data_IF_820268718518
#
_entry.id   IF_820268718518
#
_cell.length_a   1.000
_cell.length_b   1.000
_cell.length_c   1.000
_cell.angle_alpha   90.00
_cell.angle_beta   90.00
_cell.angle_gamma   90.00
#
_symmetry.space_group_name_H-M   'P 1'
#
loop_
_entity.id
_entity.type
_entity.pdbx_description
1 polymer ?
#
# COMPACT_ATOMS: atom_id res chain seq x y z
N UNK A 1 -86.94 -7.81 -42.47
CA UNK A 1 -85.84 -8.57 -41.78
C UNK A 1 -84.47 -8.18 -42.12
N UNK A 2 -83.62 -7.16 -41.35
CA UNK A 2 -82.57 -6.98 -42.27
C UNK A 2 -81.17 -7.36 -41.22
N UNK A 3 -80.41 -8.08 -41.66
CA UNK A 3 -79.27 -8.60 -41.07
C UNK A 3 -77.96 -7.81 -40.81
N UNK A 4 -77.49 -8.12 -39.00
CA UNK A 4 -76.76 -7.31 -38.73
C UNK A 4 -75.20 -7.93 -39.88
N UNK A 5 -74.51 -6.64 -39.77
CA UNK A 5 -73.33 -6.04 -40.44
C UNK A 5 -72.09 -6.65 -39.64
N UNK A 6 -71.58 -7.36 -39.29
CA UNK A 6 -70.17 -7.39 -38.34
C UNK A 6 -68.75 -7.09 -39.14
N UNK A 7 -68.33 -5.88 -38.73
CA UNK A 7 -66.67 -4.85 -38.91
C UNK A 7 -66.12 -6.00 -38.06
N UNK A 8 -65.21 -6.67 -38.69
CA UNK A 8 -64.40 -6.98 -38.09
C UNK A 8 -62.79 -6.01 -38.53
N UNK A 9 -62.15 -5.53 -37.44
CA UNK A 9 -61.53 -4.22 -37.91
C UNK A 9 -60.11 -5.30 -37.00
N UNK A 10 -59.27 -5.78 -38.24
CA UNK A 10 -57.61 -5.54 -37.97
C UNK A 10 -56.90 -5.08 -37.79
N UNK A 11 -56.78 -5.27 -36.66
CA UNK A 11 -55.69 -4.46 -35.61
C UNK A 11 -54.25 -5.00 -36.01
N UNK A 12 -53.27 -4.27 -36.93
CA UNK A 12 -52.04 -4.66 -37.20
C UNK A 12 -50.86 -4.04 -36.11
N UNK A 13 -50.81 -5.04 -35.28
CA UNK A 13 -49.86 -4.34 -34.23
C UNK A 13 -48.29 -4.25 -34.58
N UNK A 14 -47.93 -3.13 -35.05
CA UNK A 14 -46.46 -2.76 -35.70
C UNK A 14 -45.60 -2.95 -34.16
N UNK A 15 -44.53 -3.75 -34.38
CA UNK A 15 -43.74 -3.52 -33.38
C UNK A 15 -42.79 -2.60 -33.19
N UNK A 16 -42.08 -1.88 -32.57
CA UNK A 16 -41.06 -0.39 -32.58
C UNK A 16 -39.86 -1.82 -33.02
N UNK A 17 -39.24 -0.69 -33.72
CA UNK A 17 -37.73 -1.94 -34.03
C UNK A 17 -36.92 -1.08 -32.89
N UNK A 18 -36.49 -2.45 -32.30
CA UNK A 18 -35.49 -2.62 -30.96
C UNK A 18 -33.98 -1.96 -31.28
N UNK A 19 -33.87 -0.57 -30.76
CA UNK A 19 -32.51 0.05 -31.12
C UNK A 19 -31.53 -1.00 -30.18
N UNK A 20 -30.93 -1.70 -30.81
CA UNK A 20 -29.59 -2.22 -30.33
C UNK A 20 -28.71 -0.83 -29.38
N UNK A 21 -29.21 -0.49 -28.21
CA UNK A 21 -27.65 0.27 -27.60
C UNK A 21 -26.60 -0.62 -27.53
N UNK A 22 -25.49 0.12 -28.19
CA UNK A 22 -24.60 -1.06 -27.95
C UNK A 22 -23.59 -0.42 -26.50
N UNK A 23 -23.83 -1.29 -25.80
CA UNK A 23 -23.40 -1.18 -24.51
C UNK A 23 -22.15 -1.99 -24.47
N UNK A 24 -20.73 -0.31 -24.59
CA UNK A 24 -19.71 -0.54 -24.86
C UNK A 24 -19.35 -1.95 -23.42
N UNK A 25 -19.15 -2.67 -23.21
CA UNK A 25 -18.63 -3.69 -22.51
C UNK A 25 -17.23 -3.10 -22.05
N UNK A 26 -16.83 -2.11 -21.19
CA UNK A 26 -15.35 -2.13 -21.46
C UNK A 26 -15.20 -3.10 -20.34
N UNK A 27 -14.24 -4.55 -21.08
CA UNK A 27 -13.82 -5.49 -20.65
C UNK A 27 -12.39 -4.75 -19.81
N UNK A 28 -12.79 -5.04 -18.44
CA UNK A 28 -11.46 -5.03 -17.90
C UNK A 28 -10.83 -6.19 -18.52
N UNK A 29 -9.49 -5.73 -19.22
CA UNK A 29 -8.80 -6.96 -19.46
C UNK A 29 -7.80 -6.97 -18.41
N UNK A 30 -7.60 -8.11 -17.89
CA UNK A 30 -6.77 -8.26 -16.88
C UNK A 30 -5.24 -8.54 -17.67
N UNK A 31 -4.65 -7.07 -17.82
CA UNK A 31 -3.38 -7.14 -18.39
C UNK A 31 -2.55 -7.83 -17.70
N UNK A 32 -1.75 -8.91 -18.01
CA UNK A 32 -0.40 -9.34 -17.26
C UNK A 32 0.11 -8.96 -18.74
N UNK A 33 1.75 -8.64 -17.79
CA UNK A 33 3.12 -7.91 -18.19
C UNK A 33 3.57 -9.66 -18.38
N UNK A 34 4.00 -9.78 -19.73
CA UNK A 34 4.64 -10.66 -20.26
C UNK A 34 6.11 -10.77 -20.66
N UNK A 35 6.53 -11.71 -20.58
CA UNK A 35 7.89 -11.90 -21.14
C UNK A 35 8.02 -11.08 -22.64
N UNK A 36 9.42 -9.77 -22.05
CA UNK A 36 9.38 -9.12 -23.37
C UNK A 36 8.65 -7.47 -23.85
N UNK A 37 7.67 -7.91 -23.00
CA UNK A 37 6.43 -6.41 -22.90
C UNK A 37 6.96 -5.21 -21.99
N UNK A 38 6.51 -4.24 -21.67
CA UNK A 38 6.52 -3.41 -20.87
C UNK A 38 5.63 -2.75 -20.89
N UNK A 39 5.14 -1.81 -19.81
CA UNK A 39 4.92 -0.57 -19.24
C UNK A 39 5.39 1.02 -19.31
N UNK A 40 5.00 1.68 -20.18
CA UNK A 40 5.38 3.25 -19.92
C UNK A 40 4.54 4.04 -19.38
N UNK A 41 5.31 5.13 -18.54
CA UNK A 41 4.50 6.20 -18.18
C UNK A 41 3.64 7.13 -18.66
N UNK A 42 4.07 7.05 -20.02
CA UNK A 42 3.03 8.05 -20.93
C UNK A 42 1.74 7.05 -21.45
N UNK A 43 1.88 6.08 -21.01
CA UNK A 43 0.34 5.39 -21.07
C UNK A 43 -0.32 5.05 -19.74
N UNK A 44 -0.97 5.81 -18.96
CA UNK A 44 -1.16 5.60 -17.81
C UNK A 44 -2.69 4.85 -17.56
N UNK A 45 -3.65 4.54 -18.42
CA UNK A 45 -3.97 3.70 -18.56
C UNK A 45 -3.85 2.13 -19.08
N UNK A 46 -2.60 1.94 -18.95
CA UNK A 46 -1.98 0.66 -18.85
C UNK A 46 -1.53 0.35 -17.50
N UNK A 47 -2.12 -0.43 -16.63
CA UNK A 47 -1.88 -0.98 -15.49
C UNK A 47 -2.24 -2.84 -15.27
N UNK A 48 -2.12 -2.91 -14.35
CA UNK A 48 -2.36 -3.87 -14.26
C UNK A 48 -3.65 -4.30 -12.77
N UNK A 49 -4.54 -4.77 -13.15
CA UNK A 49 -5.43 -4.71 -12.01
C UNK A 49 -6.01 -6.37 -11.78
N UNK A 50 -5.82 -6.19 -10.62
CA UNK A 50 -5.96 -7.39 -9.60
C UNK A 50 -7.27 -7.54 -10.41
N UNK A 51 -7.82 -9.51 -10.21
CA UNK A 51 -8.93 -10.17 -10.35
C UNK A 51 -10.07 -9.72 -10.15
N UNK A 52 -9.85 -9.67 -8.57
CA UNK A 52 -11.37 -8.74 -8.16
C UNK A 52 -11.30 -7.03 -8.09
N UNK A 53 -10.77 -6.61 -8.39
CA UNK A 53 -10.48 -5.27 -9.13
C UNK A 53 -10.43 -4.20 -7.35
N UNK A 54 -9.97 -4.99 -6.91
CA UNK A 54 -9.82 -4.74 -5.84
C UNK A 54 -8.38 -3.28 -5.74
N UNK A 55 -6.88 -4.26 -6.30
CA UNK A 55 -5.85 -3.68 -6.24
C UNK A 55 -5.43 -3.51 -8.01
N UNK A 56 -4.84 -2.18 -8.24
CA UNK A 56 -4.40 -1.44 -8.82
C UNK A 56 -2.25 -1.74 -9.19
N UNK A 57 -1.62 -2.03 -9.92
CA UNK A 57 -0.42 -1.83 -10.16
C UNK A 57 0.01 -1.05 -11.04
N UNK A 58 0.78 0.12 -11.48
CA UNK A 58 1.45 0.45 -12.29
C UNK A 58 1.60 2.19 -12.10
N UNK A 59 1.93 3.22 -12.93
CA UNK A 59 2.80 4.45 -12.75
C UNK A 59 1.64 5.30 -12.09
N UNK A 60 2.50 5.85 -11.16
CA UNK A 60 1.54 6.89 -9.92
C UNK A 60 2.56 8.00 -9.94
N UNK A 61 2.02 9.09 -9.74
CA UNK A 61 2.65 10.33 -9.93
C UNK A 61 2.64 10.92 -8.61
N UNK A 62 4.13 11.53 -8.56
CA UNK A 62 4.66 11.54 -6.93
C UNK A 62 4.79 12.91 -6.70
N UNK A 63 5.13 13.86 -7.92
CA UNK A 63 5.30 15.13 -8.28
C UNK A 63 5.02 15.73 -9.72
N UNK A 64 5.07 16.92 -10.06
CA UNK A 64 4.68 17.45 -11.23
C UNK A 64 5.32 16.47 -12.47
N UNK A 65 6.42 16.24 -12.27
CA UNK A 65 7.28 15.38 -13.48
C UNK A 65 7.72 14.18 -12.98
N UNK A 66 7.12 13.31 -11.80
CA UNK A 66 7.74 12.85 -10.75
C UNK A 66 7.49 11.32 -10.52
N UNK A 67 7.48 10.44 -11.27
CA UNK A 67 6.47 9.31 -10.67
C UNK A 67 6.74 7.74 -10.72
N UNK A 68 6.44 6.82 -9.94
CA UNK A 68 6.89 5.74 -9.28
C UNK A 68 6.38 4.75 -9.85
N UNK A 69 6.62 3.48 -10.17
CA UNK A 69 5.66 2.06 -10.37
C UNK A 69 5.38 1.54 -8.61
N UNK A 70 3.77 1.60 -8.67
CA UNK A 70 3.28 1.60 -7.47
C UNK A 70 1.97 0.24 -7.73
N UNK A 71 2.18 0.19 -5.65
CA UNK A 71 0.14 -0.75 -6.05
C UNK A 71 -0.65 0.10 -5.40
N UNK A 72 -1.87 0.34 -5.34
CA UNK A 72 -2.78 1.03 -4.56
C UNK A 72 -4.48 0.42 -5.03
N UNK A 73 -4.67 0.82 -3.86
CA UNK A 73 -6.82 0.35 -3.82
C UNK A 73 -7.36 0.92 -5.09
N UNK A 74 -7.65 0.48 -5.98
CA UNK A 74 -8.35 1.46 -7.41
C UNK A 74 -9.27 1.64 -6.86
N UNK A 75 -10.07 1.81 -5.70
CA UNK A 75 -11.22 2.82 -5.02
C UNK A 75 -11.11 3.81 -4.41
N UNK A 76 -10.99 5.30 -5.28
CA UNK A 76 -10.23 6.37 -4.68
C UNK A 76 -10.74 6.54 -2.92
N UNK A 77 -10.03 7.24 -2.19
CA UNK A 77 -9.99 7.03 -0.99
C UNK A 77 -10.40 8.46 -0.24
N UNK A 78 -10.38 9.59 -1.36
CA UNK A 78 -10.91 10.72 -1.00
C UNK A 78 -10.81 11.36 -2.73
N UNK A 79 -11.13 12.76 -3.18
CA UNK A 79 -11.07 13.44 -4.57
C UNK A 79 -10.02 13.52 -4.58
N UNK A 80 -9.56 12.51 -5.89
CA UNK A 80 -8.33 12.37 -6.59
C UNK A 80 -7.40 11.81 -5.42
N UNK A 81 -7.72 11.24 -4.71
CA UNK A 81 -6.10 10.21 -3.65
C UNK A 81 -6.79 8.70 -4.27
N UNK A 82 -5.53 8.07 -3.98
CA UNK A 82 -5.56 6.24 -4.07
C UNK A 82 -4.73 6.18 -2.89
N UNK A 83 -4.92 5.28 -2.33
CA UNK A 83 -4.63 4.64 -0.77
C UNK A 83 -3.24 3.68 -1.81
N UNK A 84 -1.98 4.53 -1.86
CA UNK A 84 -0.74 3.88 -2.13
C UNK A 84 -0.17 2.61 -0.97
N UNK A 85 -0.50 1.08 -1.24
CA UNK A 85 0.33 0.49 -0.30
C UNK A 85 1.96 -0.44 -0.44
N UNK A 86 2.12 0.07 -1.96
CA UNK A 86 3.75 -1.07 -2.12
C UNK A 86 4.02 0.50 -3.58
N UNK A 87 5.42 0.59 -3.36
CA UNK A 87 6.17 1.35 -4.26
C UNK A 87 7.46 1.62 -4.65
N UNK A 88 7.83 0.45 -5.97
CA UNK A 88 8.87 0.41 -6.36
C UNK A 88 10.01 0.95 -6.12
N UNK A 89 10.27 2.22 -6.51
CA UNK A 89 11.09 3.30 -6.60
C UNK A 89 10.87 4.19 -5.76
N UNK A 90 10.82 3.94 -4.82
CA UNK A 90 10.04 5.65 -3.70
C UNK A 90 11.29 6.56 -3.35
N UNK A 91 12.25 6.14 -3.31
CA UNK A 91 13.55 6.66 -2.93
C UNK A 91 14.06 7.32 -4.46
N UNK A 92 13.67 7.18 -5.50
CA UNK A 92 14.52 7.40 -7.00
C UNK A 92 13.32 7.52 -7.96
N UNK A 93 11.81 8.42 -7.33
CA UNK A 93 11.15 8.67 -9.09
C UNK A 93 11.81 8.90 -10.31
N UNK A 94 11.10 8.34 -11.05
CA UNK A 94 11.89 8.26 -12.56
C UNK A 94 10.74 9.96 -13.11
N UNK A 95 11.27 10.42 -14.50
CA UNK A 95 10.47 11.29 -15.16
C UNK A 95 9.02 10.74 -15.77
N UNK A 96 8.30 11.76 -16.08
CA UNK A 96 7.25 10.96 -16.57
C UNK A 96 7.51 10.52 -18.28
N UNK A 97 8.40 11.27 -18.84
CA UNK A 97 8.49 10.47 -20.53
C UNK A 97 9.90 9.47 -20.23
N UNK A 98 9.53 8.95 -21.49
CA UNK A 98 10.34 8.14 -22.01
C UNK A 98 10.62 7.17 -20.52
N UNK A 99 10.09 6.69 -19.33
CA UNK A 99 10.56 5.49 -18.03
C UNK A 99 9.66 4.70 -18.52
N UNK A 100 10.16 3.11 -18.18
CA UNK A 100 9.45 1.92 -18.81
C UNK A 100 9.57 1.32 -17.52
N UNK A 101 8.10 0.42 -17.26
CA UNK A 101 8.71 -0.67 -16.30
C UNK A 101 8.77 -2.16 -17.29
N UNK A 102 9.69 -3.02 -17.80
CA UNK A 102 10.16 -3.81 -18.31
C UNK A 102 10.07 -5.39 -18.00
N UNK A 103 9.40 -6.35 -18.54
CA UNK A 103 9.68 -7.61 -18.38
C UNK A 103 10.81 -8.09 -19.74
N UNK A 104 12.00 -8.24 -18.77
CA UNK A 104 12.93 -8.83 -20.06
C UNK A 104 13.27 -9.95 -20.51
N UNK A 105 13.82 -10.70 -21.44
CA UNK A 105 13.48 -12.13 -21.67
C UNK A 105 14.82 -12.95 -21.03
N UNK A 106 15.44 -12.62 -20.12
CA UNK A 106 16.44 -13.09 -19.27
C UNK A 106 15.25 -13.23 -17.98
N UNK A 107 14.07 -12.73 -17.91
CA UNK A 107 13.08 -13.06 -16.62
C UNK A 107 13.81 -12.32 -15.44
N UNK A 108 13.70 -10.59 -15.97
CA UNK A 108 14.19 -9.69 -14.75
C UNK A 108 13.31 -8.83 -15.55
N UNK A 109 12.32 -8.09 -13.76
CA UNK A 109 11.47 -7.07 -13.97
C UNK A 109 12.67 -5.85 -13.91
N UNK A 110 13.03 -4.85 -14.78
CA UNK A 110 13.58 -3.69 -14.29
C UNK A 110 12.66 -2.38 -15.19
N UNK A 111 12.99 -1.27 -13.94
CA UNK A 111 12.36 0.39 -13.75
C UNK A 111 13.63 0.92 -14.73
N UNK A 112 13.37 1.48 -15.83
CA UNK A 112 14.32 2.14 -16.80
C UNK A 112 13.70 4.06 -16.58
N UNK A 113 14.64 4.54 -16.07
CA UNK A 113 14.28 6.58 -16.38
C UNK A 113 14.23 6.55 -17.90
N UNK A 114 13.98 8.24 -18.05
CA UNK A 114 14.05 8.79 -19.47
C UNK A 114 15.90 8.34 -20.38
N UNK A 115 16.51 8.04 -19.00
CA UNK A 115 18.18 8.11 -19.32
C UNK A 115 18.55 6.78 -20.18
N UNK A 116 17.07 5.81 -20.25
CA UNK A 116 17.72 4.36 -19.99
C UNK A 116 18.39 3.59 -19.10
N UNK A 117 18.87 4.75 -17.91
CA UNK A 117 19.28 4.00 -16.83
C UNK A 117 18.34 2.86 -15.79
N UNK A 118 18.61 1.96 -15.62
CA UNK A 118 17.97 1.21 -14.73
C UNK A 118 18.18 2.06 -13.38
N UNK A 119 17.15 2.17 -12.44
CA UNK A 119 16.46 3.13 -11.44
C UNK A 119 16.24 1.36 -10.50
N UNK A 120 15.36 1.08 -11.09
CA UNK A 120 15.24 -0.23 -10.21
C UNK A 120 15.26 -1.75 -10.48
N UNK A 121 15.29 -3.06 -10.07
CA UNK A 121 15.10 -4.60 -10.76
C UNK A 121 14.87 -5.29 -9.94
N UNK A 122 13.85 -6.20 -10.18
CA UNK A 122 13.94 -7.49 -9.61
C UNK A 122 14.88 -8.55 -8.89
N UNK A 123 16.53 -8.10 -9.80
CA UNK A 123 17.40 -9.27 -9.56
C UNK A 123 17.45 -10.35 -10.11
N UNK A 124 16.38 -10.85 -10.62
CA UNK A 124 16.06 -12.18 -11.17
C UNK A 124 16.40 -12.65 -12.37
N UNK A 125 16.62 -13.89 -12.55
CA UNK A 125 16.82 -14.63 -13.93
C UNK A 125 16.34 -15.53 -13.92
N UNK A 126 15.62 -15.87 -14.98
CA UNK A 126 15.24 -17.34 -15.57
C UNK A 126 15.00 -17.59 -17.39
N UNK A 127 15.35 -19.17 -17.16
CA UNK A 127 15.57 -19.95 -18.39
C UNK A 127 13.86 -19.94 -19.13
N UNK A 128 13.57 -19.69 -18.00
CA UNK A 128 11.24 -20.20 -18.70
C UNK A 128 10.77 -18.67 -18.82
N UNK A 129 10.20 -18.70 -19.72
CA UNK A 129 9.13 -17.81 -20.01
C UNK A 129 8.54 -17.42 -18.62
N UNK A 130 8.07 -16.18 -18.39
CA UNK A 130 7.77 -15.62 -16.89
C UNK A 130 6.67 -14.80 -17.41
N UNK A 131 5.55 -14.24 -16.24
CA UNK A 131 4.83 -12.99 -16.53
C UNK A 131 4.64 -12.44 -15.20
N UNK A 132 4.68 -11.25 -14.93
CA UNK A 132 4.20 -10.54 -13.86
C UNK A 132 3.05 -10.31 -14.12
N UNK A 133 2.14 -11.14 -12.21
CA UNK A 133 0.56 -11.04 -12.61
C UNK A 133 0.10 -10.27 -11.33
N UNK A 134 -0.40 -9.55 -11.06
CA UNK A 134 -1.20 -8.87 -9.44
C UNK A 134 -2.40 -9.90 -8.95
N UNK A 135 -2.04 -10.40 -7.74
CA UNK A 135 -3.13 -11.37 -7.08
C UNK A 135 -4.24 -10.48 -6.38
N UNK A 136 -5.01 -11.03 -6.40
CA UNK A 136 -6.28 -10.54 -5.24
C UNK A 136 -5.74 -9.63 -3.84
N UNK A 137 -4.61 -10.38 -3.68
CA UNK A 137 -4.21 -9.78 -2.05
C UNK A 137 -3.66 -8.64 -2.01
N UNK A 138 -3.40 -8.02 -2.95
CA UNK A 138 -2.50 -6.95 -3.82
C UNK A 138 -0.95 -7.22 -3.86
N UNK A 139 -0.91 -8.61 -3.85
CA UNK A 139 0.79 -9.35 -4.03
C UNK A 139 0.82 -8.79 -5.36
N UNK A 140 1.93 -8.38 -5.83
CA UNK A 140 2.51 -8.21 -7.71
C UNK A 140 3.73 -9.38 -7.47
N UNK A 141 3.16 -9.99 -8.47
CA UNK A 141 4.12 -11.73 -8.63
C UNK A 141 4.58 -11.81 -9.68
N UNK A 142 6.27 -12.08 -9.86
CA UNK A 142 7.07 -12.33 -11.10
C UNK A 142 6.85 -14.10 -10.85
N UNK A 143 6.40 -14.46 -12.14
CA UNK A 143 6.11 -15.99 -12.03
C UNK A 143 6.65 -16.70 -13.47
N UNK A 144 7.37 -17.96 -13.37
CA UNK A 144 7.34 -18.82 -14.41
C UNK A 144 6.29 -19.01 -15.15
N UNK A 145 6.01 -19.12 -16.04
CA UNK A 145 4.84 -19.49 -16.92
C UNK A 145 4.10 -21.00 -16.82
N UNK A 146 5.83 -22.04 -17.15
CA UNK A 146 5.64 -23.63 -17.12
C UNK A 146 5.33 -24.02 -15.52
N UNK A 147 5.82 -24.10 -15.17
CA UNK A 147 6.30 -24.63 -13.43
C UNK A 147 5.59 -23.62 -12.39
N UNK A 148 4.89 -22.68 -13.07
CA UNK A 148 4.09 -21.63 -11.78
C UNK A 148 5.48 -20.89 -10.47
N UNK A 149 7.11 -20.90 -10.66
CA UNK A 149 7.70 -20.73 -9.99
C UNK A 149 7.82 -19.43 -9.52
N UNK A 150 7.27 -18.90 -8.18
CA UNK A 150 7.52 -17.59 -7.93
C UNK A 150 9.14 -17.03 -8.22
N UNK A 151 9.52 -16.19 -9.25
CA UNK A 151 11.06 -15.46 -8.91
C UNK A 151 11.22 -14.23 -8.00
N UNK A 152 9.99 -13.72 -8.19
CA UNK A 152 10.23 -12.42 -7.28
C UNK A 152 8.87 -12.26 -6.81
N UNK A 153 8.72 -11.58 -5.28
CA UNK A 153 7.33 -10.78 -5.37
C UNK A 153 7.00 -10.20 -4.32
N UNK A 154 6.25 -8.47 -4.66
CA UNK A 154 5.88 -7.60 -4.01
C UNK A 154 5.94 -7.89 -2.32
N UNK A 155 5.59 -8.75 -1.69
CA UNK A 155 5.30 -8.95 -0.20
C UNK A 155 6.61 -9.08 0.62
N UNK A 156 7.53 -9.41 -0.08
CA UNK A 156 8.99 -9.85 0.25
C UNK A 156 9.61 -8.34 0.62
N UNK A 157 9.13 -7.39 0.23
CA UNK A 157 10.12 -6.18 0.03
C UNK A 157 8.67 -4.91 0.79
N UNK A 158 8.65 -4.67 1.70
CA UNK A 158 7.23 -3.68 1.99
C UNK A 158 7.82 -2.73 1.64
N UNK A 159 7.02 -1.76 1.99
CA UNK A 159 7.22 -0.21 1.74
C UNK A 159 7.09 0.59 3.41
N UNK A 160 5.68 1.04 3.62
CA UNK A 160 5.41 1.37 4.36
C UNK A 160 4.13 0.93 5.12
N UNK A 161 3.05 -0.10 4.51
CA UNK A 161 2.44 -0.69 4.84
C UNK A 161 2.21 -2.25 4.61
N UNK A 162 1.55 -3.11 5.36
CA UNK A 162 1.66 -4.38 5.51
C UNK A 162 0.06 -4.73 5.21
N UNK A 163 -0.28 -5.87 3.76
CA UNK A 163 -1.53 -6.16 3.49
C UNK A 163 -2.01 -7.47 4.74
N UNK A 164 -3.33 -7.50 4.70
CA UNK A 164 -3.42 -8.85 4.95
C UNK A 164 -3.07 -10.38 4.08
N UNK A 165 -2.43 -11.00 4.82
CA UNK A 165 -2.24 -12.55 4.93
C UNK A 165 -0.18 -11.99 4.04
N UNK A 166 0.22 -10.76 4.49
CA UNK A 166 1.04 -10.93 4.07
C UNK A 166 2.02 -11.01 5.56
N UNK A 167 3.52 -11.85 5.48
CA UNK A 167 4.06 -11.97 6.54
C UNK A 167 5.19 -10.95 6.48
N UNK A 168 4.99 -10.21 7.78
CA UNK A 168 6.26 -9.79 8.23
C UNK A 168 7.30 -10.78 8.34
N UNK A 169 8.39 -10.84 8.13
CA UNK A 169 9.60 -11.64 8.68
C UNK A 169 10.85 -11.08 8.92
N UNK A 170 11.95 -11.96 9.44
CA UNK A 170 13.39 -11.50 9.60
C UNK A 170 13.86 -10.48 8.92
N UNK A 171 13.68 -10.82 7.20
CA UNK A 171 14.56 -9.89 6.32
C UNK A 171 13.50 -8.55 5.92
N UNK A 172 12.40 -8.50 6.44
CA UNK A 172 11.10 -7.31 6.28
C UNK A 172 11.49 -6.15 7.05
N UNK A 173 11.15 -5.05 6.37
CA UNK A 173 11.09 -3.72 6.83
C UNK A 173 10.48 -2.71 6.63
N UNK A 174 9.39 -2.32 7.45
CA UNK A 174 8.53 -1.32 6.81
C UNK A 174 9.26 -0.31 7.28
N UNK A 175 9.36 0.79 6.78
CA UNK A 175 9.80 2.46 6.71
C UNK A 175 8.79 3.28 6.29
N UNK A 176 8.86 4.67 6.97
CA UNK A 176 7.52 4.99 7.08
C UNK A 176 7.52 5.61 5.74
N UNK A 177 6.50 6.62 5.56
CA UNK A 177 6.90 7.80 4.50
C UNK A 177 6.58 8.83 4.84
N UNK A 178 7.82 10.02 4.10
CA UNK A 178 9.03 11.41 4.82
C UNK A 178 8.21 12.12 5.25
N UNK A 179 6.90 12.50 4.53
CA UNK A 179 5.62 12.75 4.69
C UNK A 179 3.94 12.73 4.41
N UNK A 180 3.17 13.22 4.36
CA UNK A 180 1.82 12.90 4.36
C UNK A 180 2.46 13.53 2.13
N UNK A 181 2.97 13.91 1.78
CA UNK A 181 2.64 14.29 0.37
C UNK A 181 4.15 14.04 -0.22
N UNK A 182 5.12 13.46 0.89
CA UNK A 182 6.63 12.61 -0.19
C UNK A 182 6.48 10.76 0.50
N UNK A 183 6.22 10.60 -0.52
CA UNK A 183 6.56 8.98 -0.23
C UNK A 183 8.02 8.47 -0.01
N UNK A 184 8.90 9.72 -0.32
CA UNK A 184 10.33 8.36 0.18
C UNK A 184 10.30 8.21 1.42
N UNK A 185 11.37 7.05 1.82
CA UNK A 185 11.64 6.62 3.21
C UNK A 185 11.40 7.36 3.93
N UNK A 186 11.53 7.53 5.17
CA UNK A 186 11.68 8.15 6.50
C UNK A 186 11.83 8.06 7.12
N UNK A 187 11.69 8.48 8.59
CA UNK A 187 12.84 8.03 9.58
C UNK A 187 12.41 6.95 10.41
N UNK A 188 10.96 6.37 10.58
CA UNK A 188 10.41 5.58 11.51
C UNK A 188 10.49 4.05 10.70
N UNK A 189 10.90 3.17 11.47
CA UNK A 189 11.06 1.09 11.09
C UNK A 189 10.35 0.67 12.16
N UNK A 190 9.62 -0.24 11.47
CA UNK A 190 9.33 -1.24 12.20
C UNK A 190 9.99 -2.78 11.24
N UNK A 191 10.40 -3.71 12.51
CA UNK A 191 11.40 -4.80 12.00
C UNK A 191 11.57 -5.38 12.97
N UNK A 192 11.32 -6.88 13.45
CA UNK A 192 12.81 -7.48 14.49
C UNK A 192 13.66 -7.32 14.28
N UNK A 193 13.92 -7.12 15.89
CA UNK A 193 15.29 -6.99 16.31
C UNK A 193 16.28 -8.32 16.31
N UNK A 194 17.62 -8.18 16.61
CA UNK A 194 17.88 -9.39 17.22
C UNK A 194 18.08 -10.42 18.06
N UNK A 195 17.06 -9.93 19.21
CA UNK A 195 16.79 -10.37 20.45
C UNK A 195 15.34 -11.03 19.94
N UNK A 196 14.90 -11.24 18.72
CA UNK A 196 13.48 -11.67 17.95
C UNK A 196 12.46 -11.01 18.61
N UNK A 197 12.55 -9.93 18.71
CA UNK A 197 11.18 -9.03 19.79
C UNK A 197 10.89 -8.27 18.34
N UNK A 198 9.45 -7.67 17.97
CA UNK A 198 9.52 -6.71 16.73
C UNK A 198 9.13 -5.21 17.70
N UNK A 199 9.93 -4.18 16.71
CA UNK A 199 10.09 -2.95 17.44
C UNK A 199 9.96 -1.60 16.43
N UNK A 200 9.42 -0.84 17.22
CA UNK A 200 9.02 0.72 15.97
C UNK A 200 10.39 1.21 16.42
N UNK A 201 11.25 1.72 15.16
CA UNK A 201 12.66 2.44 15.57
C UNK A 201 12.59 3.49 14.97
N UNK A 202 13.12 4.55 15.95
CA UNK A 202 12.84 6.01 15.25
C UNK A 202 14.87 5.85 14.98
N UNK A 203 15.30 6.33 13.10
CA UNK A 203 16.13 6.31 12.80
C UNK A 203 16.31 7.63 11.94
N UNK A 204 16.65 8.47 12.82
CA UNK A 204 16.91 9.83 12.09
C UNK A 204 18.45 9.92 11.92
N UNK A 205 19.22 11.52 11.81
CA UNK A 205 20.39 12.01 11.21
C UNK A 205 21.33 11.68 12.32
N UNK A 206 20.68 11.98 13.38
CA UNK A 206 21.75 12.50 14.63
C UNK A 206 21.54 10.95 15.70
N UNK A 207 20.00 10.94 16.09
CA UNK A 207 20.06 9.79 16.81
C UNK A 207 19.18 9.00 16.67
N UNK A 208 19.40 7.11 16.52
CA UNK A 208 18.62 6.05 16.21
C UNK A 208 18.14 5.29 17.92
N UNK A 209 16.78 5.69 18.31
CA UNK A 209 16.57 4.24 19.22
C UNK A 209 15.06 3.64 18.90
N UNK A 210 15.07 2.49 19.52
CA UNK A 210 13.61 1.64 19.12
C UNK A 210 12.72 2.73 20.97
N UNK A 211 11.55 2.89 20.36
CA UNK A 211 10.69 3.61 21.31
C UNK A 211 9.27 2.52 21.55
N UNK A 212 8.93 1.30 21.04
CA UNK A 212 8.18 0.34 20.97
C UNK A 212 9.00 -1.07 21.03
N UNK A 213 8.29 -2.01 21.76
CA UNK A 213 7.72 -1.61 23.21
C UNK A 213 8.70 -0.26 23.96
N UNK A 214 7.92 -0.31 24.75
CA UNK A 214 9.06 0.82 25.86
C UNK A 214 10.76 0.52 25.80
N UNK A 215 11.84 1.03 25.87
CA UNK A 215 13.29 0.44 25.57
C UNK A 215 13.18 0.39 27.23
N UNK A 216 12.85 0.90 27.94
CA UNK A 216 13.24 0.62 29.39
C UNK A 216 12.85 -0.56 30.38
N UNK A 217 11.19 -1.32 29.38
CA UNK A 217 10.82 -2.48 29.74
C UNK A 217 11.86 -3.68 29.37
N UNK A 218 12.02 -4.63 30.28
CA UNK A 218 12.39 -5.90 29.66
C UNK A 218 11.39 -6.37 28.81
N UNK A 219 12.10 -7.80 28.10
CA UNK A 219 11.37 -7.59 26.70
C UNK A 219 9.68 -8.62 27.36
N UNK A 220 9.99 -9.71 28.50
CA UNK A 220 8.91 -10.21 29.49
C UNK A 220 8.08 -9.31 30.01
N UNK A 221 8.54 -8.27 30.56
CA UNK A 221 7.82 -6.79 31.27
C UNK A 221 6.97 -6.16 30.77
N UNK A 222 7.30 -6.31 29.04
CA UNK A 222 6.51 -5.78 27.89
C UNK A 222 5.37 -7.13 27.84
N UNK A 223 5.39 -7.76 28.21
CA UNK A 223 4.46 -9.06 27.38
C UNK A 223 4.96 -9.87 25.90
N UNK A 224 6.43 -9.50 25.73
CA UNK A 224 6.77 -10.02 24.61
C UNK A 224 8.15 -11.41 25.12
N UNK A 225 8.02 -12.40 24.16
CA UNK A 225 9.05 -13.36 23.57
C UNK A 225 9.76 -12.94 23.40
N UNK A 226 11.18 -13.57 23.39
CA UNK A 226 12.46 -13.28 23.03
C UNK A 226 12.54 -15.33 22.63
N UNK A 227 12.21 -15.98 22.54
CA UNK A 227 12.52 -17.07 22.76
C UNK A 227 12.21 -17.55 21.34
N UNK A 228 11.67 -17.15 20.56
CA UNK A 228 10.70 -17.86 19.51
C UNK A 228 11.47 -16.66 18.45
N UNK A 229 12.73 -17.89 17.51
CA UNK A 229 13.24 -17.32 15.95
C UNK A 229 13.00 -16.83 15.55
N UNK A 230 11.68 -17.27 14.83
CA UNK A 230 10.71 -17.62 13.46
C UNK A 230 10.90 -15.93 12.85
N UNK A 231 10.74 -14.96 14.17
CA UNK A 231 10.77 -13.77 13.38
C UNK A 231 9.59 -13.31 12.84
N UNK A 232 7.91 -13.95 13.01
CA UNK A 232 7.09 -14.26 11.57
C UNK A 232 5.58 -13.03 12.64
N UNK A 233 5.21 -12.39 12.00
CA UNK A 233 4.34 -11.54 12.18
C UNK A 233 3.20 -11.52 11.18
N UNK A 234 1.69 -11.34 11.29
CA UNK A 234 1.01 -11.59 10.23
C UNK A 234 -0.75 -10.93 10.65
N UNK A 235 -0.77 -9.97 9.82
CA UNK A 235 -2.57 -9.48 10.05
C UNK A 235 -3.25 -10.40 9.22
N UNK A 236 -4.49 -11.18 9.93
CA UNK A 236 -5.40 -11.69 9.20
C UNK A 236 -6.49 -11.22 8.65
N UNK A 237 -7.48 -11.67 7.57
CA UNK A 237 -8.14 -10.73 6.92
C UNK A 237 -9.61 -10.42 8.09
N UNK A 238 -9.72 -10.53 9.26
CA UNK A 238 -10.72 -10.30 10.30
C UNK A 238 -10.08 -9.51 11.19
N UNK A 239 -8.82 -8.80 11.87
CA UNK A 239 -7.96 -7.86 11.85
C UNK A 239 -7.41 -8.04 13.31
N UNK A 240 -6.75 -9.76 13.64
CA UNK A 240 -5.99 -10.07 14.24
C UNK A 240 -4.47 -9.93 13.79
N UNK A 241 -4.04 -8.92 14.59
CA UNK A 241 -2.29 -9.35 14.31
C UNK A 241 -1.72 -9.96 15.47
N UNK A 242 -0.92 -11.43 14.65
CA UNK A 242 -0.25 -12.28 15.75
C UNK A 242 1.65 -12.00 15.29
N UNK A 243 1.99 -12.25 16.38
CA UNK A 243 3.91 -11.87 15.90
C UNK A 243 4.14 -12.91 17.20
N UNK A 244 5.47 -13.87 16.42
CA UNK A 244 6.35 -14.64 16.90
C UNK A 244 6.64 -13.83 18.22
N UNK A 245 7.15 -12.91 18.56
CA UNK A 245 7.31 -12.07 19.94
C UNK A 245 6.42 -12.68 20.97
N UNK A 246 5.06 -12.91 20.73
CA UNK A 246 3.57 -13.24 21.83
C UNK A 246 3.02 -11.70 21.49
N UNK A 247 3.26 -10.54 20.85
CA UNK A 247 2.73 -9.99 20.30
C UNK A 247 1.61 -9.87 19.68
N UNK A 248 0.23 -9.87 20.27
CA UNK A 248 -1.00 -9.60 19.28
C UNK A 248 -2.15 -8.38 19.65
N UNK A 249 -2.68 -7.80 18.95
CA UNK A 249 -3.85 -7.00 18.65
C UNK A 249 -5.46 -7.55 17.88
N UNK A 250 -6.35 -6.80 18.65
CA UNK A 250 -7.70 -6.81 17.34
C UNK A 250 -7.44 -5.34 17.36
N UNK A 251 -8.43 -5.09 16.01
CA UNK A 251 -9.16 -3.93 15.85
C UNK A 251 -10.31 -4.14 16.33
N UNK A 252 -11.20 -2.82 16.63
CA UNK A 252 -12.02 -2.71 17.46
C UNK A 252 -13.42 -2.95 16.22
N UNK A 253 -12.73 -3.85 15.15
CA UNK A 253 -14.09 -3.91 14.43
C UNK A 253 -13.92 -5.45 13.63
N UNK A 254 -12.99 -6.43 14.82
CA UNK A 254 -12.59 -7.77 14.48
C UNK A 254 -13.41 -8.97 14.25
N UNK A 255 -13.82 -9.27 13.60
CA UNK A 255 -14.62 -10.30 12.96
C UNK A 255 -15.29 -9.79 11.73
N UNK A 256 -15.36 -8.87 11.39
CA UNK A 256 -16.20 -8.24 10.18
C UNK A 256 -14.75 -8.11 9.16
N UNK A 257 -15.41 -8.63 8.00
CA UNK A 257 -14.55 -9.02 6.76
C UNK A 257 -14.74 -7.53 6.03
N UNK A 258 -13.60 -6.83 6.02
CA UNK A 258 -12.95 -5.53 5.68
C UNK A 258 -11.92 -5.09 4.64
N UNK A 259 -11.35 -4.47 4.28
CA UNK A 259 -10.34 -3.58 3.38
C UNK A 259 -9.41 -3.10 4.34
N UNK A 260 -8.48 -3.88 4.82
CA UNK A 260 -7.87 -3.48 5.77
C UNK A 260 -6.31 -3.43 5.62
N UNK A 261 -5.58 -2.89 5.83
CA UNK A 261 -4.01 -1.93 5.77
C UNK A 261 -3.73 -1.50 7.33
N UNK A 262 -2.28 -2.38 7.68
CA UNK A 262 -1.11 -1.87 8.81
C UNK A 262 -0.15 -1.22 8.42
N UNK A 263 -0.51 0.35 8.24
CA UNK A 263 0.64 1.44 7.99
C UNK A 263 1.45 1.55 9.15
N UNK A 264 3.08 2.27 9.07
CA UNK A 264 3.55 3.05 9.62
C UNK A 264 3.36 3.91 8.94
N UNK A 265 2.74 4.86 9.64
CA UNK A 265 2.26 6.34 9.35
C UNK A 265 3.81 7.60 9.31
N UNK A 266 3.64 8.29 8.92
CA UNK A 266 4.81 9.49 8.76
C UNK A 266 4.97 9.94 9.95
N UNK A 267 4.33 10.28 11.11
CA UNK A 267 4.04 10.49 12.17
C UNK A 267 4.82 9.34 13.11
N UNK A 268 5.38 8.55 13.04
CA UNK A 268 5.53 6.95 13.62
C UNK A 268 5.17 5.76 14.12
N UNK A 269 3.51 6.57 13.92
CA UNK A 269 2.62 5.48 14.58
C UNK A 269 2.28 4.39 13.79
N UNK A 270 2.25 3.32 14.16
CA UNK A 270 1.83 1.75 13.99
C UNK A 270 0.40 1.59 13.54
N UNK A 271 -0.65 2.12 12.48
CA UNK A 271 -2.07 2.05 12.55
C UNK A 271 -2.76 1.12 12.07
N UNK A 272 -3.88 0.27 12.13
CA UNK A 272 -4.93 -0.78 11.44
C UNK A 272 -5.84 0.31 10.66
N UNK A 273 -5.54 0.12 9.29
CA UNK A 273 -6.86 1.44 8.60
C UNK A 273 -8.15 0.28 8.29
N UNK A 274 -9.15 0.47 8.78
CA UNK A 274 -10.33 -0.48 8.11
C UNK A 274 -10.89 0.55 7.05
N UNK A 275 -11.47 -0.41 6.02
CA UNK A 275 -12.52 0.53 5.59
C UNK A 275 -13.37 -0.49 4.71
N UNK A 276 -15.06 0.17 4.67
CA UNK A 276 -15.86 -0.54 3.74
C UNK A 276 -16.12 -0.94 2.47
N UNK A 277 -16.32 -1.80 1.71
CA UNK A 277 -16.16 -1.88 0.25
C UNK A 277 -17.43 -1.01 -0.58
N UNK A 278 -16.94 -0.37 -1.53
CA UNK A 278 -17.80 1.34 -2.04
C UNK A 278 -17.68 2.18 -1.22
N UNK A 279 -17.35 3.32 -1.63
CA UNK A 279 -16.98 4.81 -1.01
C UNK A 279 -16.78 4.92 0.42
N UNK A 280 -16.20 3.51 0.73
CA UNK A 280 -15.77 3.83 2.80
C UNK A 280 -14.44 4.89 2.56
N UNK A 281 -14.60 5.36 3.68
CA UNK A 281 -13.34 5.91 4.20
C UNK A 281 -12.26 5.14 4.72
N UNK A 282 -11.11 5.22 5.22
CA UNK A 282 -10.24 5.11 5.94
C UNK A 282 -10.52 5.17 7.42
N UNK A 283 -10.86 4.08 8.37
CA UNK A 283 -10.93 4.18 9.55
C UNK A 283 -10.32 3.92 10.55
N UNK A 284 -9.07 4.16 11.46
CA UNK A 284 -8.59 3.42 11.98
C UNK A 284 -9.02 2.82 13.44
N UNK A 285 -8.94 1.77 13.30
CA UNK A 285 -9.80 0.24 13.97
C UNK A 285 -8.92 0.11 15.11
N UNK A 286 -7.15 0.30 14.75
CA UNK A 286 -6.72 -0.04 15.93
C UNK A 286 -4.97 0.71 15.47
N UNK A 287 -4.18 1.55 16.56
CA UNK A 287 -3.47 2.25 16.61
C UNK A 287 -2.50 1.74 18.34
N UNK A 288 -1.04 1.44 17.87
CA UNK A 288 0.37 1.62 18.90
C UNK A 288 -0.10 2.83 19.41
N UNK A 289 0.05 3.95 19.57
CA UNK A 289 -0.02 4.74 20.54
C UNK A 289 -1.25 6.06 20.26
N UNK A 290 -2.12 6.05 20.94
CA UNK A 290 -3.23 6.97 21.41
C UNK A 290 -2.77 8.18 21.73
N UNK A 291 -1.85 8.21 22.54
CA UNK A 291 -1.03 9.26 22.78
C UNK A 291 0.37 10.02 21.87
N UNK A 292 -0.01 10.32 20.47
CA UNK A 292 0.93 10.87 19.48
C UNK A 292 2.65 11.30 19.98
N UNK A 293 2.00 12.18 21.17
CA UNK A 293 3.22 12.87 21.90
C UNK A 293 4.63 11.52 22.79
N UNK A 294 3.78 10.41 22.73
CA UNK A 294 4.83 9.30 23.15
C UNK A 294 5.81 8.53 22.29
N UNK A 295 5.46 9.33 20.82
CA UNK A 295 6.56 8.36 19.33
C UNK A 295 7.86 9.59 19.67
N UNK A 296 8.79 8.21 19.80
CA UNK A 296 10.41 9.51 19.83
C UNK A 296 10.28 9.87 18.40
N UNK A 297 10.61 11.22 18.72
CA UNK A 297 10.98 12.56 17.42
C UNK A 297 9.88 12.78 17.50
N UNK A 298 8.55 12.98 17.81
CA UNK A 298 7.35 13.45 17.31
C UNK A 298 7.29 14.53 17.12
N UNK A 299 8.10 15.93 17.84
CA UNK A 299 8.45 16.52 17.26
C UNK A 299 9.60 17.20 17.20
N UNK A 300 10.54 18.35 16.23
CA UNK A 300 11.54 18.22 15.85
C UNK A 300 12.66 18.91 16.95
N UNK A 301 14.02 19.02 16.81
CA UNK A 301 14.54 19.82 17.56
C UNK A 301 14.56 21.22 18.17
N UNK A 302 14.34 21.10 19.23
CA UNK A 302 14.30 22.25 20.41
C UNK A 302 12.95 22.55 20.47
N UNK A 303 11.99 21.43 20.65
CA UNK A 303 10.94 21.70 21.12
C UNK A 303 9.94 20.79 21.76
N UNK A 304 9.42 21.01 22.43
CA UNK A 304 7.99 20.17 23.61
C UNK A 304 7.26 19.67 22.38
N UNK A 305 6.49 19.03 22.91
CA UNK A 305 5.10 17.69 22.42
C UNK A 305 4.04 18.04 23.46
N UNK A 306 2.79 18.26 23.02
CA UNK A 306 2.06 18.70 23.58
C UNK A 306 0.78 17.51 22.86
N UNK A 307 0.32 17.21 23.44
CA UNK A 307 -1.12 16.20 22.96
C UNK A 307 -2.39 16.72 23.60
N UNK A 308 -2.57 17.26 22.12
CA UNK A 308 -4.42 18.39 22.22
C UNK A 308 -5.31 17.25 21.62
N UNK A 309 -6.14 16.69 22.24
CA UNK A 309 -7.35 15.92 21.81
C UNK A 309 -7.83 16.26 20.53
N UNK A 310 -8.30 17.72 19.89
CA UNK A 310 -8.73 18.11 18.68
C UNK A 310 -7.68 17.86 17.45
N UNK A 311 -6.56 17.92 17.83
CA UNK A 311 -5.39 18.41 17.09
C UNK A 311 -4.48 17.09 16.96
N UNK A 312 -4.43 15.98 17.91
CA UNK A 312 -3.43 15.18 18.13
C UNK A 312 -2.39 15.94 18.61
N UNK A 313 -1.52 16.11 17.75
CA UNK A 313 0.03 16.62 18.15
C UNK A 313 0.12 17.85 17.70
N UNK A 314 0.60 19.04 19.08
CA UNK A 314 0.91 20.27 18.48
C UNK A 314 2.97 20.21 19.39
N UNK A 315 3.24 20.73 18.41
CA UNK A 315 4.61 21.23 18.74
C UNK A 315 5.02 22.35 19.07
N UNK A 316 6.08 22.82 19.88
CA UNK A 316 6.23 24.43 20.82
C UNK A 316 7.70 24.40 20.91
N UNK A 317 8.20 25.63 20.60
CA UNK A 317 9.52 26.19 20.48
C UNK A 317 10.04 25.97 22.12
N UNK A 318 10.90 25.64 22.70
CA UNK A 318 11.32 26.14 24.25
C UNK A 318 11.51 27.29 23.94
N UNK A 319 11.78 28.37 25.45
CA UNK A 319 12.32 29.16 25.35
C UNK A 319 13.58 29.52 24.74
N UNK A 320 13.33 30.85 23.84
CA UNK A 320 14.95 31.33 23.28
C UNK A 320 14.38 30.91 21.94
N UNK A 321 14.22 29.50 21.37
CA UNK A 321 14.23 29.03 19.85
C UNK A 321 13.23 29.52 19.57
N UNK A 322 12.93 30.11 18.07
CA UNK A 322 11.73 30.37 16.66
C UNK A 322 11.47 29.32 15.81
N UNK A 323 10.39 29.21 15.77
CA UNK A 323 9.84 28.16 14.79
C UNK A 323 10.58 28.71 13.38
N UNK A 324 10.96 27.37 12.74
CA UNK A 324 11.91 27.38 11.34
C UNK A 324 10.68 26.56 10.39
N UNK A 325 9.74 25.75 10.70
CA UNK A 325 8.99 25.00 10.61
C UNK A 325 7.88 24.23 11.34
N UNK A 326 6.83 23.77 10.88
CA UNK A 326 5.63 23.79 11.88
C UNK A 326 6.05 22.70 13.17
N UNK A 327 7.36 21.77 12.54
CA UNK A 327 7.37 20.69 13.92
C UNK A 327 8.58 20.88 14.13
N UNK A 328 9.48 22.26 13.49
CA UNK A 328 11.22 22.54 14.16
C UNK A 328 11.28 23.74 14.47
N UNK A 329 11.83 24.02 15.11
CA UNK A 329 12.77 25.26 16.31
C UNK A 329 14.54 25.78 15.97
N UNK A 330 14.32 26.68 15.66
CA UNK A 330 15.77 27.06 15.51
C UNK A 330 16.18 28.27 16.34
#
# INVERSE_FOLDING_TARGET
>A
MATPFILIVFCLITSPPSASSSSSTHHNDYITLNEGSSLSVERPDHVLISPNAIFTAGFYPVGENAYSFAIWFTEPSCSNCRTVVWMANRDAPINGRNSKLSLLKTGNLILTDAGKSVVWASNTFSLSSSSLQLYDTGNLVLITTTNRVILWQSFDAPTDTLLPLQPLNRDSLLVSSRSLTNFSSGFYKLAFDDDNVLRLVYDGPEVSSAFWPAHWLLSREAGRSSYNSSRIALLDAFGNFTSSDNFTFFSADYGVQLQRRLTLDFDGNLRLYSRENENGSWVISWQAFAQPCKIHAACGPNSVCKYVPSFGRKCSCLPGYKIKNPADCL
#
